data_IF_952398731376
#
_entry.id   IF_952398731376
#
_cell.length_a   1.000
_cell.length_b   1.000
_cell.length_c   1.000
_cell.angle_alpha   90.00
_cell.angle_beta   90.00
_cell.angle_gamma   90.00
#
_symmetry.space_group_name_H-M   'P 1'
#
loop_
_entity.id
_entity.type
_entity.pdbx_description
1 polymer ?
#
# COMPACT_ATOMS: atom_id res chain seq x y z
N UNK A 1 11.41 -15.43 17.94
CA UNK A 1 10.13 -15.47 17.58
C UNK A 1 10.42 -16.92 18.45
N UNK A 2 11.03 -17.21 19.28
CA UNK A 2 11.36 -18.43 20.20
C UNK A 2 11.27 -17.95 21.62
N UNK A 3 11.29 -16.70 21.83
CA UNK A 3 11.47 -15.82 23.60
C UNK A 3 10.31 -16.31 23.92
N UNK A 4 10.66 -16.04 25.47
CA UNK A 4 9.70 -16.27 26.27
C UNK A 4 8.41 -15.31 26.46
N UNK A 5 8.93 -14.37 26.37
CA UNK A 5 7.64 -12.90 26.48
C UNK A 5 7.66 -12.45 24.70
N UNK A 6 6.80 -11.43 25.03
CA UNK A 6 6.72 -10.79 23.81
C UNK A 6 7.79 -9.24 23.95
N UNK A 7 7.88 -8.96 25.22
CA UNK A 7 8.40 -8.08 25.48
C UNK A 7 9.96 -8.14 25.15
N UNK A 8 10.39 -9.09 25.02
CA UNK A 8 11.41 -9.98 24.57
C UNK A 8 11.98 -9.68 23.21
N UNK A 9 10.86 -10.56 22.72
CA UNK A 9 11.05 -10.61 21.30
C UNK A 9 10.76 -9.23 20.66
N UNK A 10 9.76 -8.38 20.79
CA UNK A 10 9.95 -6.85 20.62
C UNK A 10 11.77 -6.16 20.92
N UNK A 11 12.15 -5.91 22.32
CA UNK A 11 13.92 -6.15 21.84
C UNK A 11 14.75 -6.07 21.42
N UNK A 12 14.92 -7.55 21.11
CA UNK A 12 15.30 -8.50 20.15
C UNK A 12 15.19 -7.76 18.87
N UNK A 13 14.15 -7.40 18.21
CA UNK A 13 13.89 -6.65 17.14
C UNK A 13 14.30 -5.64 16.42
N UNK A 14 14.24 -4.67 18.18
CA UNK A 14 15.15 -3.21 18.07
C UNK A 14 16.48 -3.26 18.25
N UNK A 15 16.96 -4.50 18.15
CA UNK A 15 18.46 -4.24 18.64
C UNK A 15 18.61 -4.40 16.71
N UNK A 16 17.95 -5.58 15.70
CA UNK A 16 18.29 -5.42 14.94
C UNK A 16 17.93 -4.51 13.98
N UNK A 17 17.08 -3.43 13.94
CA UNK A 17 16.45 -2.49 13.41
C UNK A 17 17.68 -1.13 13.98
N UNK A 18 17.96 -1.32 14.93
CA UNK A 18 19.13 -0.33 15.39
C UNK A 18 20.31 -0.04 14.54
N UNK A 19 20.75 -1.98 13.91
CA UNK A 19 22.07 -2.00 13.06
C UNK A 19 21.20 -1.13 11.76
N UNK A 20 19.86 -1.86 11.16
CA UNK A 20 19.89 -1.66 10.12
C UNK A 20 19.12 0.09 10.09
N UNK A 21 19.03 1.03 11.04
CA UNK A 21 19.35 2.36 11.04
C UNK A 21 20.32 2.56 10.66
N UNK A 22 21.50 2.19 11.89
CA UNK A 22 22.70 2.46 11.31
C UNK A 22 23.17 2.88 9.51
N UNK A 23 23.11 1.58 9.19
CA UNK A 23 23.37 1.44 7.52
C UNK A 23 22.37 2.52 6.82
N UNK A 24 21.47 2.40 6.91
CA UNK A 24 20.78 2.95 5.93
C UNK A 24 21.22 4.60 5.70
N UNK A 25 20.50 5.05 4.33
CA UNK A 25 21.14 6.21 3.97
C UNK A 25 19.86 7.29 4.32
N UNK A 26 20.05 8.51 4.23
CA UNK A 26 19.33 9.71 5.05
C UNK A 26 17.85 9.75 4.25
N UNK A 27 18.33 9.40 2.82
CA UNK A 27 16.77 9.02 2.14
C UNK A 27 16.11 7.85 2.17
N UNK A 28 16.81 6.91 2.73
CA UNK A 28 16.45 5.55 3.10
C UNK A 28 14.88 5.27 3.37
N UNK A 29 14.62 4.18 3.49
CA UNK A 29 13.37 3.22 4.09
C UNK A 29 13.32 2.11 4.73
N UNK A 30 12.81 1.64 5.93
CA UNK A 30 12.93 0.61 6.25
C UNK A 30 11.59 0.41 6.39
N UNK A 31 11.12 -1.11 5.80
CA UNK A 31 10.05 -1.82 5.82
C UNK A 31 9.92 -2.60 6.65
N UNK A 32 9.00 -2.97 7.82
CA UNK A 32 8.84 -3.97 8.46
C UNK A 32 7.78 -4.70 8.59
N UNK A 33 7.71 -5.88 8.00
CA UNK A 33 6.43 -6.67 8.32
C UNK A 33 6.58 -7.99 9.57
N UNK A 34 5.50 -7.62 10.56
CA UNK A 34 5.16 -8.42 11.75
C UNK A 34 3.99 -8.91 11.80
N UNK A 35 3.82 -10.50 11.54
CA UNK A 35 2.41 -11.16 11.93
C UNK A 35 1.84 -11.23 13.42
N UNK A 36 1.04 -10.96 13.55
CA UNK A 36 0.23 -10.86 14.64
C UNK A 36 0.04 -12.37 15.97
N UNK A 37 -0.12 -12.61 16.47
CA UNK A 37 -0.53 -14.03 17.69
C UNK A 37 -1.39 -13.71 18.59
N UNK A 38 -2.30 -14.96 18.78
CA UNK A 38 -2.95 -15.42 19.57
C UNK A 38 -2.80 -15.91 21.12
N UNK A 39 -2.53 -15.19 22.53
CA UNK A 39 -2.62 -15.58 23.39
C UNK A 39 -3.71 -15.95 24.76
N UNK A 40 -3.95 -16.99 25.18
CA UNK A 40 -5.39 -17.17 25.49
C UNK A 40 -6.83 -16.70 25.24
N UNK A 41 -6.92 -16.68 23.77
CA UNK A 41 -8.08 -15.79 23.02
C UNK A 41 -7.58 -14.33 22.48
N UNK A 42 -6.75 -13.33 23.39
CA UNK A 42 -6.13 -12.25 23.06
C UNK A 42 -5.19 -12.26 22.08
N UNK A 43 -5.88 -10.95 20.94
CA UNK A 43 -4.35 -10.28 20.50
C UNK A 43 -3.56 -9.78 20.56
N UNK A 44 -1.91 -10.60 20.87
CA UNK A 44 -0.94 -9.38 21.44
C UNK A 44 -0.62 -8.18 20.63
N UNK A 45 -0.98 -7.89 19.61
CA UNK A 45 -0.86 -6.54 18.99
C UNK A 45 0.86 -6.52 19.10
N UNK A 46 1.45 -7.71 18.66
CA UNK A 46 2.95 -7.74 18.40
C UNK A 46 3.45 -6.73 17.29
N UNK A 47 2.86 -6.54 16.22
CA UNK A 47 3.32 -5.76 15.45
C UNK A 47 3.08 -4.30 15.70
N UNK A 48 2.07 -3.83 16.69
CA UNK A 48 2.26 -2.11 17.00
C UNK A 48 2.79 -1.69 17.98
N UNK A 49 3.15 -3.19 18.56
CA UNK A 49 4.27 -2.84 20.37
C UNK A 49 5.42 -2.40 19.33
N UNK A 50 5.86 -3.02 18.24
CA UNK A 50 7.29 -2.96 17.97
C UNK A 50 7.30 -1.72 17.15
N UNK A 51 6.09 -1.31 16.59
CA UNK A 51 6.35 0.27 15.65
C UNK A 51 5.77 1.39 16.45
N UNK A 52 5.38 1.24 17.69
CA UNK A 52 5.27 1.91 18.81
C UNK A 52 6.91 2.09 19.35
N UNK A 53 7.37 1.27 19.92
CA UNK A 53 8.92 1.12 20.60
C UNK A 53 9.52 1.36 19.72
N UNK A 54 9.70 1.60 18.21
CA UNK A 54 10.34 1.92 16.99
C UNK A 54 10.27 3.43 17.45
N UNK A 55 8.92 4.20 17.48
CA UNK A 55 8.60 5.76 17.36
C UNK A 55 9.15 6.15 18.77
N UNK A 56 9.51 5.29 19.65
CA UNK A 56 9.85 6.09 21.04
C UNK A 56 11.67 5.98 21.39
N UNK A 57 12.14 4.88 20.76
CA UNK A 57 12.99 5.02 21.28
C UNK A 57 13.78 5.36 19.86
N UNK A 58 13.65 5.54 18.72
CA UNK A 58 14.71 6.12 17.58
C UNK A 58 14.08 7.38 16.89
N UNK A 59 15.12 7.71 16.11
CA UNK A 59 14.67 9.72 15.37
C UNK A 59 14.19 9.40 13.80
N UNK A 60 13.09 8.56 14.12
CA UNK A 60 12.58 7.88 12.55
C UNK A 60 10.98 8.24 12.56
N UNK A 61 10.62 8.46 11.78
CA UNK A 61 9.32 8.61 11.23
C UNK A 61 8.43 7.45 10.59
N UNK A 62 7.11 6.97 11.18
CA UNK A 62 6.35 6.03 10.31
C UNK A 62 5.49 6.71 9.52
N UNK A 63 5.97 6.51 7.93
CA UNK A 63 5.12 7.34 7.04
C UNK A 63 4.06 6.50 6.71
N UNK A 64 3.50 5.50 6.68
CA UNK A 64 2.85 4.23 6.00
C UNK A 64 2.57 2.79 6.98
N UNK A 65 1.64 2.20 7.24
CA UNK A 65 1.36 1.16 7.80
C UNK A 65 0.58 0.47 6.76
N UNK A 66 1.24 0.25 5.60
CA UNK A 66 0.72 -0.36 4.38
C UNK A 66 0.19 -2.21 4.62
N UNK A 67 -1.17 -2.39 4.41
CA UNK A 67 -1.85 -3.07 5.05
C UNK A 67 -1.77 -4.38 3.82
N UNK A 68 -1.00 -5.81 4.23
CA UNK A 68 -1.40 -6.82 2.90
C UNK A 68 -2.18 -7.03 3.23
N UNK A 69 -3.59 -7.54 2.51
CA UNK A 69 -4.62 -8.71 2.43
C UNK A 69 -4.23 -10.05 1.75
N UNK A 70 -4.64 -10.77 2.38
CA UNK A 70 -4.14 -12.26 1.99
C UNK A 70 -5.17 -12.42 0.97
N UNK A 71 -5.46 -12.98 -0.62
CA UNK A 71 -6.78 -13.22 -0.61
C UNK A 71 -7.02 -14.67 -0.07
N UNK A 72 -5.65 -15.83 0.15
CA UNK A 72 -6.19 -17.04 0.03
C UNK A 72 -5.34 -17.29 1.30
N UNK A 73 -5.93 -17.15 2.42
CA UNK A 73 -5.38 -16.86 4.03
C UNK A 73 -5.64 -18.65 4.31
N UNK A 74 -5.00 -19.12 5.33
CA UNK A 74 -4.87 -20.00 5.72
C UNK A 74 -6.51 -20.53 6.12
N UNK A 75 -7.22 -21.68 5.24
CA UNK A 75 -8.82 -22.24 6.01
C UNK A 75 -8.43 -22.81 7.50
N UNK A 76 -8.13 -22.37 8.63
CA UNK A 76 -8.08 -22.39 9.90
C UNK A 76 -9.80 -22.18 10.25
N UNK A 77 -10.60 -23.39 10.88
CA UNK A 77 -11.80 -22.31 12.03
C UNK A 77 -11.49 -22.60 12.99
N UNK A 78 -11.84 -21.52 13.76
CA UNK A 78 -11.84 -20.99 15.02
C UNK A 78 -13.46 -20.73 15.45
N UNK A 79 -13.92 -21.18 16.78
CA UNK A 79 -15.12 -20.74 17.01
C UNK A 79 -15.91 -19.99 17.58
N UNK A 80 -14.55 -18.97 17.83
CA UNK A 80 -14.79 -17.88 18.84
C UNK A 80 -14.11 -16.53 17.96
N UNK A 81 -13.36 -16.48 16.82
CA UNK A 81 -12.58 -15.59 16.34
C UNK A 81 -12.77 -15.55 14.73
N UNK A 82 -12.52 -14.42 13.96
CA UNK A 82 -12.17 -14.48 12.81
C UNK A 82 -10.67 -15.11 12.02
N UNK A 83 -10.21 -15.20 11.15
CA UNK A 83 -8.91 -15.94 10.49
C UNK A 83 -9.06 -14.37 10.28
N UNK A 84 -7.02 -14.35 10.86
CA UNK A 84 -6.35 -13.23 10.07
C UNK A 84 -5.99 -13.17 8.96
N UNK A 85 -6.41 -12.47 8.39
CA UNK A 85 -6.17 -12.56 6.66
C UNK A 85 -5.40 -11.00 6.75
N UNK A 86 -5.01 -10.34 7.39
CA UNK A 86 -4.21 -8.96 7.34
C UNK A 86 -2.88 -9.38 7.77
N UNK A 87 -1.97 -8.72 7.51
CA UNK A 87 -0.82 -7.93 7.99
C UNK A 87 -0.03 -6.39 8.08
N UNK A 88 0.45 -5.88 8.55
CA UNK A 88 0.76 -4.57 8.36
C UNK A 88 2.37 -5.31 7.92
N UNK A 89 3.06 -4.02 6.84
CA UNK A 89 3.76 -3.12 6.46
C UNK A 89 4.08 -1.97 7.04
N UNK A 90 5.34 -1.65 8.14
CA UNK A 90 5.47 -0.10 8.46
C UNK A 90 6.53 0.34 7.85
N UNK A 91 6.44 1.02 7.56
CA UNK A 91 7.44 1.95 6.69
C UNK A 91 7.85 3.51 7.57
N UNK A 92 9.22 2.76 7.25
CA UNK A 92 9.87 3.57 8.61
C UNK A 92 11.26 4.59 7.79
N UNK A 93 11.48 5.93 7.52
CA UNK A 93 12.23 6.81 7.37
C UNK A 93 13.26 7.52 8.55
N UNK A 94 14.24 7.65 7.96
CA UNK A 94 15.19 8.92 9.27
C UNK A 94 14.98 10.29 8.77
N UNK A 95 13.96 10.52 7.79
CA UNK A 95 14.43 11.94 7.33
C UNK A 95 13.18 12.69 6.60
N UNK A 96 12.61 14.07 6.57
CA UNK A 96 11.55 14.07 5.25
C UNK A 96 11.85 14.57 4.12
N UNK A 97 12.82 13.63 3.74
CA UNK A 97 13.92 14.01 2.41
C UNK A 97 14.01 12.46 2.02
N UNK A 98 13.39 11.53 1.86
CA UNK A 98 13.31 10.37 1.55
C UNK A 98 12.88 10.13 0.07
N UNK A 99 13.28 9.08 -0.28
CA UNK A 99 12.89 8.62 -2.19
C UNK A 99 11.44 8.12 -1.77
N UNK A 100 10.62 8.84 -2.68
CA UNK A 100 9.17 8.07 -2.83
C UNK A 100 8.46 7.91 -4.88
N UNK A 101 9.05 7.05 -5.20
CA UNK A 101 8.37 7.23 -6.66
C UNK A 101 7.24 6.96 -6.87
N UNK A 102 6.41 7.62 -6.82
CA UNK A 102 5.05 7.49 -6.76
C UNK A 102 4.50 6.96 -8.24
N UNK A 103 5.14 8.12 -8.93
CA UNK A 103 4.78 8.51 -10.39
C UNK A 103 5.09 6.51 -11.03
N UNK A 104 6.51 6.10 -11.17
CA UNK A 104 6.68 4.68 -11.51
C UNK A 104 5.71 4.02 -11.02
N UNK A 105 5.77 3.89 -9.54
CA UNK A 105 4.42 2.96 -9.42
C UNK A 105 3.22 2.92 -9.70
N UNK A 106 2.48 4.24 -9.89
CA UNK A 106 1.40 4.41 -10.20
C UNK A 106 1.19 4.12 -11.88
N UNK A 107 2.07 4.19 -12.74
CA UNK A 107 2.09 3.93 -14.32
C UNK A 107 1.89 2.75 -14.19
N UNK A 108 2.77 1.71 -13.69
CA UNK A 108 2.31 0.46 -13.84
C UNK A 108 1.29 -0.14 -12.87
N UNK A 109 0.47 0.66 -12.46
CA UNK A 109 -0.79 0.35 -11.77
C UNK A 109 -1.97 0.58 -12.90
N UNK A 110 -1.49 1.68 -13.89
CA UNK A 110 -2.44 2.41 -15.03
C UNK A 110 -2.51 1.23 -16.06
N UNK A 111 -1.53 1.01 -16.58
CA UNK A 111 -1.47 -0.21 -17.49
C UNK A 111 -2.43 -1.23 -17.43
N UNK A 112 -2.23 -2.36 -16.14
CA UNK A 112 -3.08 -3.26 -15.49
C UNK A 112 -4.83 -2.49 -15.80
N UNK A 113 -4.68 -1.44 -15.48
CA UNK A 113 -6.51 -0.88 -15.30
C UNK A 113 -7.27 -0.49 -16.41
N UNK A 114 -6.52 -0.24 -17.12
CA UNK A 114 -7.19 0.34 -18.59
C UNK A 114 -8.63 -0.56 -19.47
N UNK A 115 -9.23 -1.28 -18.69
CA UNK A 115 -10.00 -2.11 -19.24
C UNK A 115 -11.65 -1.86 -18.37
N UNK A 116 -12.17 -0.52 -17.61
CA UNK A 116 -13.35 -0.63 -17.06
C UNK A 116 -13.99 0.46 -16.66
N UNK A 117 -13.76 1.84 -17.08
CA UNK A 117 -14.42 3.09 -17.16
C UNK A 117 -15.32 3.99 -18.28
N UNK A 118 -15.05 3.46 -19.16
CA UNK A 118 -15.69 3.98 -20.55
C UNK A 118 -16.82 3.33 -20.81
N UNK A 119 -18.07 3.62 -20.13
CA UNK A 119 -19.51 3.25 -20.18
C UNK A 119 -20.36 4.36 -20.86
N UNK A 120 -21.50 4.01 -21.71
CA UNK A 120 -22.38 4.92 -21.75
C UNK A 120 -23.45 5.60 -21.16
N UNK A 121 -23.06 5.07 -19.69
CA UNK A 121 -23.58 5.65 -18.49
C UNK A 121 -23.36 6.86 -17.44
N UNK A 122 -21.83 7.03 -17.89
CA UNK A 122 -21.21 8.09 -17.16
C UNK A 122 -21.81 9.02 -17.13
N UNK A 123 -22.07 9.68 -15.87
CA UNK A 123 -22.86 10.72 -15.50
C UNK A 123 -24.46 11.37 -15.43
N UNK A 124 -24.82 9.92 -15.41
CA UNK A 124 -26.62 9.64 -15.51
C UNK A 124 -27.09 9.36 -14.37
N UNK A 125 -26.21 9.20 -13.14
CA UNK A 125 -26.48 9.39 -11.45
C UNK A 125 -26.58 10.74 -11.50
N UNK A 126 -25.84 11.41 -11.93
CA UNK A 126 -25.46 12.92 -11.08
C UNK A 126 -26.59 13.23 -11.26
N UNK A 127 -26.61 13.65 -13.55
CA UNK A 127 -28.00 14.22 -13.71
C UNK A 127 -29.52 13.84 -13.12
N UNK A 128 -29.67 12.40 -12.51
CA UNK A 128 -30.66 12.47 -11.67
C UNK A 128 -30.37 13.07 -10.79
N UNK A 129 -29.49 13.26 -9.54
CA UNK A 129 -29.51 13.52 -8.51
C UNK A 129 -29.29 15.62 -8.64
N UNK A 130 -29.09 15.97 -9.28
CA UNK A 130 -29.03 17.46 -9.75
C UNK A 130 -30.68 17.88 -9.95
N UNK A 131 -31.52 16.77 -10.61
CA UNK A 131 -33.06 17.31 -11.02
C UNK A 131 -33.50 16.78 -10.09
N UNK A 132 -33.30 16.13 -8.66
CA UNK A 132 -33.61 15.96 -7.68
C UNK A 132 -33.86 16.45 -5.96
N UNK A 133 -32.81 17.49 -6.81
CA UNK A 133 -31.97 18.04 -5.32
C UNK A 133 -32.75 19.71 -5.18
N UNK A 134 -32.81 20.36 -3.99
CA UNK A 134 -32.81 21.37 -3.64
C UNK A 134 -32.44 22.55 -4.22
N UNK A 135 -31.36 22.59 -5.20
CA UNK A 135 -30.53 23.59 -5.64
C UNK A 135 -32.23 24.68 -6.61
N UNK A 136 -31.53 25.93 -6.42
CA UNK A 136 -32.04 26.69 -7.04
C UNK A 136 -32.17 26.30 -8.70
N UNK A 137 -33.33 27.10 -9.62
CA UNK A 137 -32.79 26.46 -10.93
C UNK A 137 -31.36 27.10 -12.02
N UNK A 138 -30.98 27.95 -11.33
CA UNK A 138 -30.11 28.57 -11.70
C UNK A 138 -28.31 27.42 -11.26
N UNK A 139 -28.62 27.29 -10.02
CA UNK A 139 -27.64 26.21 -9.56
C UNK A 139 -27.54 24.83 -10.49
N UNK A 140 -28.81 24.55 -11.03
CA UNK A 140 -29.21 23.14 -11.33
C UNK A 140 -28.61 23.47 -12.60
N UNK A 141 -28.76 24.41 -13.51
CA UNK A 141 -27.83 24.69 -15.07
C UNK A 141 -26.70 24.34 -14.90
N UNK A 142 -25.85 25.42 -13.53
CA UNK A 142 -24.65 25.36 -13.65
C UNK A 142 -24.07 23.79 -13.18
N UNK A 143 -24.87 23.56 -12.63
CA UNK A 143 -24.30 21.99 -12.09
C UNK A 143 -24.38 20.75 -13.04
N UNK A 144 -25.24 20.87 -14.41
CA UNK A 144 -25.80 20.29 -15.15
C UNK A 144 -24.51 20.35 -16.75
N UNK A 145 -24.03 21.94 -16.85
CA UNK A 145 -23.16 22.28 -17.91
C UNK A 145 -21.70 21.95 -17.05
N UNK A 146 -21.20 21.82 -15.44
CA UNK A 146 -20.35 21.74 -15.22
C UNK A 146 -19.43 20.13 -15.05
N UNK A 147 -20.91 19.45 -15.13
CA UNK A 147 -20.93 18.15 -15.20
C UNK A 147 -20.74 17.88 -16.17
N UNK A 148 -21.19 18.34 -17.67
CA UNK A 148 -20.67 17.67 -18.90
C UNK A 148 -19.49 18.19 -19.48
N UNK A 149 -18.64 19.18 -19.02
CA UNK A 149 -17.58 19.37 -19.39
C UNK A 149 -16.57 18.37 -18.38
N UNK A 150 -16.87 18.18 -17.48
CA UNK A 150 -16.18 16.65 -16.70
C UNK A 150 -16.08 15.72 -17.18
N UNK A 151 -17.44 15.04 -17.80
CA UNK A 151 -17.83 14.02 -18.85
C UNK A 151 -17.05 14.25 -19.77
N UNK A 152 -16.66 15.39 -20.42
CA UNK A 152 -15.73 15.45 -21.48
C UNK A 152 -14.56 15.08 -21.69
N UNK A 153 -13.77 15.81 -20.11
CA UNK A 153 -12.42 15.68 -19.95
C UNK A 153 -12.30 13.88 -19.32
N UNK A 154 -13.25 13.22 -18.94
CA UNK A 154 -13.10 11.75 -18.98
C UNK A 154 -12.99 11.17 -20.23
N UNK A 155 -14.24 11.30 -20.79
CA UNK A 155 -14.16 10.80 -22.37
C UNK A 155 -12.72 11.30 -23.20
N UNK A 156 -12.19 12.68 -23.44
CA UNK A 156 -10.70 12.84 -23.99
C UNK A 156 -9.51 12.23 -23.35
N UNK A 157 -9.68 11.76 -21.96
CA UNK A 157 -8.49 11.47 -21.37
C UNK A 157 -7.75 12.38 -20.57
N UNK A 158 -8.42 13.28 -20.29
CA UNK A 158 -7.45 14.53 -19.20
C UNK A 158 -7.48 14.24 -18.10
N UNK A 159 -8.89 13.53 -17.47
CA UNK A 159 -8.86 12.98 -15.86
C UNK A 159 -9.71 11.30 -16.62
N UNK A 160 -9.09 10.42 -15.18
CA UNK A 160 -9.71 9.30 -15.30
C UNK A 160 -10.78 9.12 -14.76
N UNK A 161 -11.78 10.33 -14.14
CA UNK A 161 -12.77 10.23 -13.33
C UNK A 161 -13.19 11.54 -12.43
N UNK A 162 -14.43 11.63 -12.02
CA UNK A 162 -14.98 12.50 -11.30
C UNK A 162 -15.72 12.39 -9.65
N UNK A 163 -15.84 12.95 -9.10
CA UNK A 163 -17.29 12.83 -8.32
C UNK A 163 -17.68 14.20 -8.14
N UNK A 164 -19.05 14.04 -7.84
CA UNK A 164 -19.70 15.10 -7.73
C UNK A 164 -20.75 15.13 -6.07
N UNK A 165 -20.32 16.24 -5.68
CA UNK A 165 -21.19 16.49 -4.37
C UNK A 165 -22.53 17.39 -4.34
N UNK A 166 -23.51 17.57 -3.72
CA UNK A 166 -24.62 18.29 -4.19
C UNK A 166 -25.26 18.52 -2.75
N UNK A 167 -25.31 19.85 -1.99
CA UNK A 167 -25.83 20.20 -1.01
C UNK A 167 -27.80 19.54 -0.88
N UNK A 168 -27.59 19.35 0.50
CA UNK A 168 -28.60 18.52 0.80
C UNK A 168 -28.76 16.88 0.31
N UNK A 169 -28.30 17.13 -0.32
CA UNK A 169 -28.25 15.41 -0.67
C UNK A 169 -26.67 14.41 -0.14
N UNK A 170 -25.89 15.12 -0.26
CA UNK A 170 -24.53 14.59 0.49
C UNK A 170 -24.21 14.92 1.91
N UNK A 171 -23.97 14.03 2.66
CA UNK A 171 -23.41 14.82 3.93
C UNK A 171 -22.05 15.62 3.61
N UNK A 172 -21.93 16.95 4.55
CA UNK A 172 -21.15 17.50 4.56
C UNK A 172 -19.65 16.75 4.88
N UNK A 173 -18.48 17.26 5.30
CA UNK A 173 -17.43 16.54 5.30
C UNK A 173 -17.44 17.04 6.87
N UNK A 174 -17.19 15.49 7.76
CA UNK A 174 -16.74 15.31 8.74
C UNK A 174 -15.13 15.34 9.00
N UNK A 175 -14.83 15.94 9.96
CA UNK A 175 -13.31 16.38 10.47
C UNK A 175 -12.61 17.47 9.13
N UNK A 176 -12.09 18.32 10.14
CA UNK A 176 -11.60 19.82 9.57
C UNK A 176 -10.54 19.45 8.41
N UNK A 177 -10.75 20.85 7.75
CA UNK A 177 -10.56 21.87 7.38
C UNK A 177 -11.47 22.99 6.96
N UNK A 178 -11.71 23.71 6.98
CA UNK A 178 -12.53 24.81 6.30
C UNK A 178 -11.87 25.27 4.92
N UNK A 179 -11.84 24.54 3.93
CA UNK A 179 -11.23 24.20 2.78
C UNK A 179 -12.51 25.24 1.85
N UNK A 180 -11.61 25.53 0.52
CA UNK A 180 -12.55 26.09 -0.47
C UNK A 180 -13.63 25.65 -1.10
N UNK A 181 -13.87 24.06 -0.92
CA UNK A 181 -14.65 23.19 -1.59
C UNK A 181 -15.80 23.08 -0.35
N UNK A 182 -15.86 23.62 0.54
CA UNK A 182 -16.92 23.91 1.55
C UNK A 182 -17.53 25.08 0.91
N UNK A 183 -16.94 26.41 1.11
CA UNK A 183 -17.09 27.37 0.96
C UNK A 183 -17.91 26.71 -0.92
N UNK A 184 -17.36 26.74 -1.85
CA UNK A 184 -17.75 26.28 -3.05
C UNK A 184 -19.55 25.33 -3.10
N UNK A 185 -19.56 25.03 -1.96
CA UNK A 185 -20.88 23.79 -1.97
C UNK A 185 -21.79 24.72 -1.42
N UNK A 186 -21.00 26.01 -0.32
CA UNK A 186 -22.38 26.81 -0.19
C UNK A 186 -22.52 27.73 -0.80
N UNK A 187 -21.86 28.53 -1.70
CA UNK A 187 -21.93 29.28 -2.66
C UNK A 187 -23.39 28.38 -3.82
N UNK A 188 -22.47 27.90 -4.35
CA UNK A 188 -22.93 26.70 -5.94
C UNK A 188 -23.54 25.67 -5.57
N UNK A 189 -23.71 25.56 -4.61
CA UNK A 189 -24.83 24.22 -4.26
C UNK A 189 -24.15 22.92 -4.29
N UNK A 190 -23.07 22.86 -5.22
CA UNK A 190 -22.11 21.55 -5.61
C UNK A 190 -20.49 21.60 -5.49
N UNK A 191 -20.14 20.75 -5.93
CA UNK A 191 -18.51 20.72 -6.41
C UNK A 191 -18.28 19.32 -6.91
N UNK A 192 -17.09 19.67 -7.77
CA UNK A 192 -17.28 18.64 -8.23
C UNK A 192 -15.12 18.03 -8.19
N UNK A 193 -14.78 16.66 -7.79
CA UNK A 193 -13.59 17.00 -7.62
C UNK A 193 -13.25 15.80 -8.87
N UNK A 194 -12.46 16.62 -9.62
CA UNK A 194 -11.64 15.77 -10.63
C UNK A 194 -10.94 14.77 -10.17
N UNK A 195 -10.65 13.42 -10.79
CA UNK A 195 -9.53 12.34 -10.40
C UNK A 195 -8.59 12.41 -11.46
N UNK A 196 -7.53 12.92 -11.39
CA UNK A 196 -6.80 12.24 -12.45
C UNK A 196 -5.77 11.66 -13.27
N UNK A 197 -6.63 10.55 -12.50
CA UNK A 197 -6.19 9.14 -12.99
C UNK A 197 -4.92 8.65 -12.58
N UNK A 198 -3.90 9.23 -11.55
CA UNK A 198 -3.11 8.26 -10.84
C UNK A 198 -4.36 7.24 -9.92
N UNK A 199 -4.12 6.78 -9.91
CA UNK A 199 -4.89 5.54 -9.38
C UNK A 199 -4.90 6.01 -7.41
N UNK A 200 -6.16 6.48 -6.49
CA UNK A 200 -6.11 6.69 -5.21
C UNK A 200 -5.36 5.51 -4.88
N UNK A 201 -3.87 5.98 -4.73
CA UNK A 201 -2.99 5.11 -3.54
C UNK A 201 -3.32 4.62 -2.38
N UNK A 202 -4.09 3.10 -2.22
CA UNK A 202 -4.29 3.02 -0.92
C UNK A 202 -2.79 2.46 -0.53
N UNK A 203 -3.24 2.42 0.96
CA UNK A 203 -2.06 2.08 2.07
C UNK A 203 -2.31 0.24 1.72
N UNK A 204 -3.24 -0.65 1.00
CA UNK A 204 -3.84 -1.78 0.80
C UNK A 204 -2.90 -2.47 -0.37
N UNK A 205 -2.54 -3.77 -0.49
CA UNK A 205 -2.49 -4.39 -1.66
C UNK A 205 -2.19 -5.68 -1.12
N UNK A 206 -3.15 -6.04 -2.16
CA UNK A 206 -4.16 -7.39 -2.18
C UNK A 206 -2.82 -8.84 -2.96
N UNK A 207 -2.48 -9.31 -2.48
CA UNK A 207 -2.19 -10.61 -2.99
C UNK A 207 -2.65 -12.07 -2.69
N UNK A 208 -2.26 -12.89 -2.96
CA UNK A 208 -2.29 -14.34 -2.69
C UNK A 208 -1.54 -14.81 -1.67
N UNK A 209 -1.00 -15.69 -0.28
CA UNK A 209 0.03 -16.14 -0.09
C UNK A 209 0.66 -17.03 -0.65
N UNK A 210 2.05 -16.96 -1.35
CA UNK A 210 3.16 -17.64 -2.18
C UNK A 210 3.29 -18.93 -1.42
N UNK A 211 3.19 -20.05 -1.83
CA UNK A 211 4.44 -21.11 -1.49
C UNK A 211 5.03 -21.70 -2.78
N UNK A 212 6.90 -22.20 -2.54
CA UNK A 212 6.84 -22.48 -3.76
C UNK A 212 7.25 -23.94 -3.73
N UNK A 213 7.10 -24.76 -4.24
CA UNK A 213 6.88 -26.38 -5.06
C UNK A 213 8.22 -26.56 -4.47
N UNK A 214 8.42 -27.58 -3.42
CA UNK A 214 9.46 -28.57 -2.91
C UNK A 214 9.97 -27.53 -2.27
N UNK A 215 10.23 -26.14 -1.28
CA UNK A 215 10.50 -25.27 -1.03
C UNK A 215 10.02 -25.45 0.97
N UNK A 216 10.74 -25.71 1.51
CA UNK A 216 10.32 -26.24 3.41
C UNK A 216 10.04 -24.87 4.05
N UNK A 217 10.12 -23.70 3.38
CA UNK A 217 10.08 -22.14 3.91
C UNK A 217 8.28 -21.95 4.17
N UNK A 218 8.46 -21.88 5.49
CA UNK A 218 6.98 -21.70 5.89
C UNK A 218 6.87 -20.61 5.85
N UNK A 219 7.24 -19.52 5.51
CA UNK A 219 6.08 -17.90 5.50
C UNK A 219 7.41 -17.39 4.60
N UNK A 220 7.24 -18.29 3.29
CA UNK A 220 7.20 -17.02 2.01
C UNK A 220 6.53 -15.75 1.54
N UNK A 221 7.15 -14.64 1.46
CA UNK A 221 6.47 -13.59 0.96
C UNK A 221 6.47 -12.98 -0.02
N UNK A 222 4.97 -13.08 -0.73
CA UNK A 222 4.89 -12.66 -2.29
C UNK A 222 5.68 -11.81 -3.32
N UNK A 223 6.47 -12.21 -4.23
CA UNK A 223 7.43 -11.21 -4.92
C UNK A 223 6.62 -10.26 -5.18
N UNK A 224 5.19 -10.14 -5.83
CA UNK A 224 4.32 -8.82 -6.01
C UNK A 224 4.10 -8.02 -4.93
N UNK A 225 3.88 -8.35 -3.70
CA UNK A 225 4.29 -7.48 -1.92
C UNK A 225 5.16 -7.19 -2.55
N UNK A 226 6.72 -7.38 -2.58
CA UNK A 226 8.10 -7.16 -2.30
C UNK A 226 8.28 -6.06 -3.66
N UNK A 227 7.43 -6.27 -4.61
CA UNK A 227 8.13 -5.47 -5.98
C UNK A 227 7.36 -4.30 -5.74
N UNK A 228 6.46 -4.25 -4.92
CA UNK A 228 5.67 -2.69 -4.61
C UNK A 228 6.38 -1.84 -4.09
N UNK A 229 6.80 -2.38 -3.01
CA UNK A 229 7.44 -1.74 -1.98
C UNK A 229 9.16 -1.14 -2.60
N UNK A 230 9.92 -2.20 -3.09
CA UNK A 230 10.79 -1.93 -3.50
C UNK A 230 10.63 -0.93 -5.09
N UNK A 231 9.80 -0.92 -5.82
CA UNK A 231 9.83 0.07 -6.72
C UNK A 231 9.43 1.32 -6.38
N UNK A 232 8.12 1.55 -4.94
CA UNK A 232 7.99 2.34 -4.81
C UNK A 232 9.49 3.71 -3.76
N UNK A 233 10.11 2.81 -2.78
CA UNK A 233 10.65 3.07 -2.20
C UNK A 233 12.13 2.85 -2.13
N UNK A 234 12.65 2.31 -3.29
CA UNK A 234 14.44 2.14 -3.81
C UNK A 234 14.43 2.36 -5.03
N UNK A 235 15.36 3.45 -5.49
CA UNK A 235 15.53 4.12 -6.44
C UNK A 235 16.15 2.53 -7.25
N UNK A 236 16.29 3.16 -8.70
CA UNK A 236 16.88 2.21 -9.61
C UNK A 236 18.29 2.04 -9.42
N UNK A 237 19.09 1.03 -9.01
CA UNK A 237 20.47 0.91 -9.14
C UNK A 237 20.58 1.10 -7.52
N UNK A 238 19.51 1.05 -6.47
CA UNK A 238 19.37 1.51 -5.43
C UNK A 238 20.28 -0.24 -4.82
N UNK A 239 20.41 -0.30 -3.58
CA UNK A 239 20.86 -1.18 -2.82
C UNK A 239 19.54 -1.63 -1.49
N UNK A 240 18.94 -3.32 -1.48
CA UNK A 240 17.95 -3.51 -0.65
C UNK A 240 19.01 -4.49 0.04
N UNK A 241 18.95 -4.14 1.77
CA UNK A 241 19.15 -5.04 2.47
C UNK A 241 18.11 -5.91 3.26
N UNK A 242 18.30 -7.01 2.75
CA UNK A 242 17.11 -8.18 4.48
C UNK A 242 18.05 -8.63 4.98
N UNK A 243 17.89 -8.53 6.73
CA UNK A 243 18.96 -8.99 7.55
C UNK A 243 18.31 -10.58 7.86
N UNK A 244 17.11 -10.95 7.27
CA UNK A 244 16.02 -11.72 7.40
C UNK A 244 15.95 -12.77 6.18
N UNK A 245 16.42 -12.81 4.94
CA UNK A 245 16.23 -12.98 3.78
C UNK A 245 15.86 -14.47 3.60
N UNK A 246 15.88 -15.09 4.55
CA UNK A 246 15.01 -16.99 4.16
C UNK A 246 15.27 -17.32 2.45
N UNK A 247 13.63 -17.69 1.82
CA UNK A 247 14.28 -18.24 0.63
C UNK A 247 14.41 -17.08 -0.33
N UNK A 248 14.77 -15.76 0.02
CA UNK A 248 15.35 -15.05 -0.90
C UNK A 248 14.66 -13.95 -2.32
N UNK A 249 13.52 -14.03 -1.42
CA UNK A 249 12.35 -13.24 -2.58
C UNK A 249 12.94 -11.92 -2.69
N UNK A 250 13.09 -11.38 -1.40
CA UNK A 250 13.98 -9.96 -1.60
C UNK A 250 14.88 -9.51 -2.74
N UNK A 251 16.12 -10.58 -2.76
CA UNK A 251 17.15 -10.91 -3.44
C UNK A 251 16.53 -11.06 -4.96
N UNK A 252 15.81 -11.91 -5.29
CA UNK A 252 15.20 -11.94 -6.74
C UNK A 252 14.33 -10.82 -7.01
N UNK A 253 13.41 -10.21 -6.28
CA UNK A 253 12.63 -8.96 -6.80
C UNK A 253 13.73 -7.93 -7.31
N UNK A 254 14.73 -7.81 -5.95
CA UNK A 254 15.76 -6.77 -6.31
C UNK A 254 16.66 -7.06 -7.79
N UNK A 255 16.84 -8.24 -7.93
CA UNK A 255 17.81 -8.34 -9.25
C UNK A 255 16.67 -8.01 -10.38
N UNK A 256 15.98 -8.82 -10.69
CA UNK A 256 14.81 -8.28 -11.33
C UNK A 256 14.43 -7.10 -11.66
N UNK A 257 14.52 -6.20 -10.66
CA UNK A 257 14.16 -4.71 -10.62
C UNK A 257 14.87 -3.94 -10.64
N UNK A 258 16.79 -4.18 -11.25
CA UNK A 258 17.91 -3.72 -11.67
C UNK A 258 17.82 -2.89 -10.07
N UNK A 259 17.91 -3.69 -9.25
CA UNK A 259 18.65 -3.10 -7.83
C UNK A 259 19.30 -4.14 -7.45
N UNK A 260 20.37 -3.74 -6.58
CA UNK A 260 21.41 -4.45 -5.69
C UNK A 260 21.02 -5.00 -4.65
N UNK A 261 21.29 -6.01 -4.54
CA UNK A 261 20.88 -6.59 -2.28
C UNK A 261 21.87 -6.92 -1.55
N UNK A 262 21.57 -7.11 -0.38
CA UNK A 262 22.52 -7.91 0.33
C UNK A 262 21.17 -8.79 1.46
N UNK A 263 21.74 -9.76 1.69
CA UNK A 263 20.70 -10.88 2.14
C UNK A 263 21.70 -11.45 3.28
N UNK A 264 21.31 -11.43 4.52
CA UNK A 264 21.14 -12.18 5.56
C UNK A 264 20.80 -13.11 6.24
N UNK A 265 20.38 -14.69 6.22
CA UNK A 265 20.31 -15.84 7.36
C UNK A 265 20.59 -16.63 7.84
N UNK A 266 20.33 -16.78 9.18
CA UNK A 266 21.27 -17.60 9.87
C UNK A 266 21.00 -18.99 9.86
N UNK A 267 19.66 -19.34 8.57
CA UNK A 267 19.99 -20.66 8.66
C UNK A 267 20.22 -20.99 6.91
N UNK A 268 21.61 -21.76 7.25
CA UNK A 268 22.20 -22.22 5.97
C UNK A 268 21.67 -22.56 4.82
N UNK A 269 20.58 -23.62 4.85
CA UNK A 269 19.65 -24.33 3.89
C UNK A 269 18.77 -23.18 3.28
N UNK A 270 18.30 -21.79 3.56
CA UNK A 270 17.23 -20.45 3.76
C UNK A 270 18.70 -20.08 2.10
N UNK A 271 20.13 -19.82 3.05
CA UNK A 271 20.83 -18.75 1.92
C UNK A 271 21.13 -19.78 0.71
N UNK A 272 21.30 -21.38 0.91
CA UNK A 272 21.50 -22.07 -0.48
C UNK A 272 20.35 -21.67 -1.06
N UNK A 273 19.03 -22.18 -0.97
CA UNK A 273 18.31 -22.07 -1.48
C UNK A 273 18.14 -20.52 -2.07
N UNK A 274 18.28 -19.50 -1.37
CA UNK A 274 18.13 -18.06 -2.02
C UNK A 274 19.24 -17.94 -3.21
N UNK A 275 20.23 -18.66 -2.84
CA UNK A 275 21.22 -18.51 -4.21
C UNK A 275 20.80 -19.70 -5.29
N UNK A 276 20.13 -20.66 -5.01
CA UNK A 276 19.79 -21.21 -6.56
C UNK A 276 18.64 -20.72 -7.32
N UNK A 277 17.46 -20.29 -6.56
CA UNK A 277 16.43 -18.78 -6.82
C UNK A 277 17.46 -17.71 -7.64
N UNK A 278 18.31 -17.12 -7.29
CA UNK A 278 18.79 -16.08 -8.15
C UNK A 278 19.71 -16.71 -9.38
N UNK A 279 19.96 -17.99 -9.23
CA UNK A 279 20.49 -18.50 -11.04
C UNK A 279 19.90 -18.49 -11.73
N UNK A 280 18.67 -18.99 -11.15
CA UNK A 280 16.85 -19.30 -12.38
C UNK A 280 16.59 -18.02 -12.71
N UNK A 281 16.84 -16.75 -12.40
CA UNK A 281 16.20 -15.77 -12.32
C UNK A 281 16.61 -14.67 -12.90
N UNK A 282 17.11 -14.83 -14.56
CA UNK A 282 17.38 -13.85 -15.67
C UNK A 282 15.53 -13.74 -16.02
N UNK A 283 14.68 -14.25 -14.94
CA UNK A 283 13.45 -13.56 -15.91
C UNK A 283 12.62 -12.31 -15.47
N UNK A 284 12.32 -11.42 -16.51
CA UNK A 284 11.84 -10.40 -15.88
C UNK A 284 10.00 -10.85 -15.12
N UNK A 285 9.88 -10.35 -14.35
CA UNK A 285 9.03 -10.82 -13.35
C UNK A 285 7.21 -10.47 -14.18
N UNK A 286 7.04 -11.72 -14.25
CA UNK A 286 5.17 -12.14 -14.98
C UNK A 286 4.61 -10.80 -15.03
N UNK A 287 4.24 -10.45 -13.60
CA UNK A 287 3.54 -9.38 -13.14
C UNK A 287 3.60 -8.43 -13.17
N UNK A 288 4.96 -7.88 -14.00
CA UNK A 288 5.31 -6.03 -14.63
C UNK A 288 4.77 -6.43 -15.86
N UNK A 289 4.36 -7.20 -16.54
CA UNK A 289 4.01 -6.90 -17.84
C UNK A 289 1.90 -7.29 -18.42
#
# INVERSE_FOLDING_TARGET
>A
GNENTVEEYVENLMHVFGECLRVLRHDGHIVFNLGDKYVDGSLLLVPWRFALSVLNRFPVKLVNAVTWVKLNPTPRQYRRRLVSSTEPFFDFVKSSNYYFDLDSYLSMHSLLRRRSRTGPRLGQRYRRLIENSELTPAQKEQALRELERVIEEVQSGKIAGFRMKIRGIHAPAFGGQDGGRKIQLEKKGFTIIRLLGNGIKRDVIESPVETIRGIGHPAIFPEFVVSQLVQLLCPPEGVVLDPFMGSGTTAVVSKALGRHFVGIDTNSQYVELAAKRLEGSDRMLDYLL
#
